data_IF_966176310078
#
_entry.id   IF_966176310078
#
_cell.length_a   1.000
_cell.length_b   1.000
_cell.length_c   1.000
_cell.angle_alpha   90.00
_cell.angle_beta   90.00
_cell.angle_gamma   90.00
#
_symmetry.space_group_name_H-M   'P 1'
#
loop_
_entity.id
_entity.type
_entity.pdbx_description
1 polymer ?
#
# COMPACT_ATOMS: atom_id res chain seq x y z
N UNK A 1 -20.32 -46.19 7.12
CA UNK A 1 -20.18 -45.08 6.09
C UNK A 1 -20.40 -44.06 6.70
N UNK A 2 -19.70 -43.03 6.68
CA UNK A 2 -19.47 -41.91 7.31
C UNK A 2 -19.96 -40.40 6.27
N UNK A 3 -20.74 -39.71 6.25
CA UNK A 3 -21.41 -38.71 5.37
C UNK A 3 -20.24 -37.42 5.50
N UNK A 4 -20.20 -36.82 4.15
CA UNK A 4 -18.74 -36.01 3.96
C UNK A 4 -19.34 -34.25 5.18
N UNK A 5 -18.91 -33.98 6.11
CA UNK A 5 -18.77 -32.84 6.85
C UNK A 5 -18.49 -31.85 5.26
N UNK A 6 -19.57 -30.80 4.93
CA UNK A 6 -19.34 -29.87 4.07
C UNK A 6 -18.71 -28.99 4.97
N UNK A 7 -17.66 -28.26 4.69
CA UNK A 7 -16.75 -27.36 5.34
C UNK A 7 -16.95 -25.97 4.80
N UNK A 8 -17.42 -25.27 5.46
CA UNK A 8 -18.40 -23.54 4.53
C UNK A 8 -16.50 -23.09 4.03
N UNK A 9 -16.93 -22.66 2.74
CA UNK A 9 -16.20 -21.74 2.20
C UNK A 9 -15.37 -20.33 2.87
N UNK A 10 -14.32 -20.22 2.92
CA UNK A 10 -13.82 -19.22 3.71
C UNK A 10 -13.46 -17.89 2.68
N UNK A 11 -13.65 -16.75 2.65
CA UNK A 11 -13.39 -15.93 2.18
C UNK A 11 -12.21 -15.30 2.36
N UNK A 12 -11.68 -14.45 1.15
CA UNK A 12 -10.03 -14.09 1.62
C UNK A 12 -9.82 -13.05 2.77
N UNK A 13 -8.76 -13.17 3.51
CA UNK A 13 -7.81 -12.18 4.26
C UNK A 13 -7.55 -10.73 3.43
N UNK A 14 -8.05 -10.05 3.76
CA UNK A 14 -6.80 -8.60 3.20
C UNK A 14 -6.48 -7.58 3.53
N UNK A 15 -4.95 -7.38 4.12
CA UNK A 15 -4.75 -6.15 5.25
C UNK A 15 -4.21 -4.68 4.35
N UNK A 16 -4.61 -4.02 4.64
CA UNK A 16 -4.18 -2.76 4.05
C UNK A 16 -3.32 -2.07 5.49
N UNK A 17 -2.33 -1.75 5.00
CA UNK A 17 -1.08 -1.23 5.87
C UNK A 17 -0.73 0.04 5.79
N UNK A 18 -1.10 0.92 6.59
CA UNK A 18 -0.31 2.43 6.82
C UNK A 18 1.29 2.55 7.20
N UNK A 19 1.84 2.66 6.42
CA UNK A 19 3.48 2.57 6.67
C UNK A 19 3.87 3.92 7.53
N UNK A 20 4.67 3.97 8.69
CA UNK A 20 5.66 4.81 9.30
C UNK A 20 6.99 4.45 9.03
N UNK A 21 7.94 5.22 8.91
CA UNK A 21 9.15 5.30 8.77
C UNK A 21 10.06 6.25 9.71
N UNK A 22 10.86 5.77 10.25
CA UNK A 22 11.55 4.74 11.18
C UNK A 22 11.78 6.01 12.55
N UNK A 23 11.49 5.16 13.59
CA UNK A 23 11.85 5.81 14.45
C UNK A 23 10.90 4.96 16.15
N UNK A 24 11.17 4.00 16.58
CA UNK A 24 10.80 3.05 18.11
C UNK A 24 9.50 1.94 17.28
N UNK A 25 9.46 1.50 17.80
CA UNK A 25 8.35 -0.04 17.80
C UNK A 25 6.84 -0.07 17.61
N UNK A 26 6.45 1.32 17.21
CA UNK A 26 4.86 1.47 17.37
C UNK A 26 3.95 1.86 16.14
N UNK A 27 3.21 1.10 15.69
CA UNK A 27 1.65 1.28 14.73
C UNK A 27 1.75 1.34 13.27
N UNK A 28 1.77 0.38 12.84
CA UNK A 28 0.69 0.29 11.44
C UNK A 28 -1.03 0.40 11.49
N UNK A 29 -1.25 0.95 10.88
CA UNK A 29 -2.74 1.04 10.84
C UNK A 29 -3.70 0.04 9.53
N UNK A 30 -4.01 -0.95 10.01
CA UNK A 30 -4.29 -2.02 9.12
C UNK A 30 -6.07 -1.90 9.03
N UNK A 31 -6.53 -2.43 7.95
CA UNK A 31 -7.46 -2.21 7.10
C UNK A 31 -7.45 -3.98 7.24
N UNK A 32 -8.66 -4.53 7.52
CA UNK A 32 -8.99 -6.19 7.21
C UNK A 32 -9.86 -6.00 6.55
N UNK A 33 -9.72 -7.09 5.13
CA UNK A 33 -11.02 -7.30 4.14
C UNK A 33 -11.62 -8.50 4.34
N UNK A 34 -12.42 -9.26 4.56
CA UNK A 34 -13.19 -10.51 4.68
C UNK A 34 -12.65 -11.52 5.48
N UNK A 35 -12.33 -11.44 6.57
CA UNK A 35 -12.52 -12.72 7.57
C UNK A 35 -13.40 -13.22 8.14
N UNK A 36 -13.93 -14.30 8.47
CA UNK A 36 -14.85 -15.21 9.88
C UNK A 36 -13.38 -15.76 10.23
N UNK A 37 -12.77 -14.72 11.35
CA UNK A 37 -11.89 -15.18 12.59
C UNK A 37 -12.26 -14.86 14.06
N UNK A 38 -13.09 -15.13 14.57
CA UNK A 38 -13.17 -15.30 15.98
C UNK A 38 -11.64 -15.03 16.34
N UNK A 39 -11.96 -14.69 17.81
CA UNK A 39 -10.94 -14.84 18.47
C UNK A 39 -9.93 -13.55 18.35
N UNK A 40 -10.49 -12.49 19.39
CA UNK A 40 -10.19 -10.78 19.73
C UNK A 40 -10.27 -9.71 18.68
N UNK A 41 -11.87 -10.11 18.47
CA UNK A 41 -12.74 -8.60 17.50
C UNK A 41 -12.77 -7.36 18.32
N UNK A 42 -11.99 -7.21 19.40
CA UNK A 42 -12.89 -6.09 20.47
C UNK A 42 -12.11 -4.81 19.54
N UNK A 43 -11.19 -4.60 18.55
CA UNK A 43 -10.19 -3.44 18.28
C UNK A 43 -11.30 -2.95 16.72
N UNK A 44 -12.13 -3.78 16.38
CA UNK A 44 -12.59 -3.73 15.06
C UNK A 44 -13.79 -3.17 15.19
N UNK A 45 -14.23 -2.33 13.78
CA UNK A 45 -15.70 -1.81 13.72
C UNK A 45 -15.77 -2.66 11.97
N UNK A 46 -16.93 -3.29 11.88
CA UNK A 46 -17.28 -4.25 11.27
C UNK A 46 -18.61 -3.66 10.26
N UNK A 47 -18.13 -3.04 8.83
CA UNK A 47 -19.04 -2.68 7.69
C UNK A 47 -19.65 -3.50 6.72
N UNK A 48 -21.21 -3.64 6.88
CA UNK A 48 -21.83 -4.76 5.37
C UNK A 48 -22.64 -3.93 4.90
N UNK A 49 -23.04 -4.17 3.70
CA UNK A 49 -23.45 -3.41 2.85
C UNK A 49 -25.18 -3.36 3.81
N UNK A 50 -25.29 -1.61 4.15
CA UNK A 50 -26.57 -1.59 4.54
C UNK A 50 -27.90 -1.61 4.24
N UNK A 51 -27.82 -1.65 2.88
CA UNK A 51 -29.22 -1.79 2.00
C UNK A 51 -29.15 -3.47 1.89
N UNK A 52 -29.00 -3.98 2.05
CA UNK A 52 -29.22 -5.32 2.09
C UNK A 52 -29.78 -6.04 3.60
N UNK A 53 -30.93 -7.12 3.80
CA UNK A 53 -31.23 -7.25 5.47
C UNK A 53 -31.25 -8.37 4.86
N UNK A 54 -30.70 -9.76 5.34
CA UNK A 54 -30.66 -11.06 5.11
C UNK A 54 -31.61 -11.23 5.90
N UNK A 55 -32.37 -12.24 5.15
CA UNK A 55 -33.69 -13.05 5.37
C UNK A 55 -33.68 -14.18 5.98
N UNK A 56 -32.65 -14.74 5.96
CA UNK A 56 -32.18 -16.61 5.97
C UNK A 56 -30.25 -16.65 5.68
N UNK A 57 -30.34 -18.09 6.35
CA UNK A 57 -28.46 -17.98 6.36
C UNK A 57 -28.03 -18.22 4.63
N UNK A 58 -28.40 -18.29 3.77
CA UNK A 58 -28.13 -18.92 2.59
C UNK A 58 -28.31 -17.26 1.74
N UNK A 59 -28.80 -16.37 2.65
CA UNK A 59 -28.89 -14.65 2.16
C UNK A 59 -28.30 -13.81 3.25
N UNK A 60 -26.89 -14.00 3.40
CA UNK A 60 -25.59 -13.94 4.61
C UNK A 60 -25.09 -12.80 3.31
N UNK A 61 -24.74 -12.04 4.15
CA UNK A 61 -23.98 -11.29 3.70
C UNK A 61 -22.44 -11.76 3.12
N UNK A 62 -21.85 -11.79 2.06
CA UNK A 62 -20.47 -12.24 1.42
C UNK A 62 -19.34 -11.61 1.51
N UNK A 63 -19.24 -9.87 1.41
CA UNK A 63 -18.50 -9.33 1.39
C UNK A 63 -18.48 -8.35 2.78
N UNK A 64 -17.79 -8.48 3.16
CA UNK A 64 -17.41 -7.14 4.46
C UNK A 64 -16.23 -6.27 4.44
N UNK A 65 -16.10 -5.28 5.19
CA UNK A 65 -15.02 -4.66 5.46
C UNK A 65 -14.67 -4.33 7.35
N UNK A 66 -13.48 -4.54 7.77
CA UNK A 66 -13.26 -4.32 8.94
C UNK A 66 -12.20 -3.26 8.94
N UNK A 67 -12.85 -2.05 10.09
CA UNK A 67 -11.51 -0.92 9.73
C UNK A 67 -11.43 -1.01 11.66
N UNK A 68 -10.06 -0.63 11.73
CA UNK A 68 -9.72 -0.42 13.02
C UNK A 68 -10.40 0.77 13.63
N UNK A 69 -10.83 0.61 15.21
CA UNK A 69 -11.56 1.31 16.14
C UNK A 69 -10.03 2.76 16.51
N UNK A 70 -8.71 2.70 15.73
CA UNK A 70 -8.03 3.31 16.48
C UNK A 70 -8.76 4.92 14.91
N UNK A 71 -8.86 4.63 13.87
CA UNK A 71 -9.82 5.28 13.10
C UNK A 71 -11.32 5.40 13.17
N UNK A 72 -10.92 6.67 13.98
CA UNK A 72 -12.45 7.23 14.84
C UNK A 72 -13.34 7.13 13.88
N UNK A 73 -14.92 6.43 14.20
CA UNK A 73 -16.31 6.40 13.17
C UNK A 73 -16.79 7.68 12.59
N UNK A 74 -16.20 8.35 13.29
CA UNK A 74 -16.89 9.91 12.56
C UNK A 74 -16.22 10.29 10.87
N UNK A 75 -14.55 9.46 11.05
CA UNK A 75 -13.50 9.60 9.81
C UNK A 75 -14.57 7.98 8.59
N UNK A 76 -15.03 7.68 9.25
CA UNK A 76 -15.85 6.37 8.24
C UNK A 76 -17.06 6.50 7.47
N UNK A 77 -17.21 6.93 6.18
CA UNK A 77 -18.74 7.23 5.86
C UNK A 77 -18.84 5.66 4.73
N UNK A 78 -19.96 5.16 4.88
CA UNK A 78 -20.51 3.64 4.17
C UNK A 78 -21.04 4.35 3.06
N UNK A 79 -20.28 3.95 1.49
CA UNK A 79 -21.07 4.05 0.62
C UNK A 79 -22.57 3.64 0.08
N UNK A 80 -23.20 4.08 -0.38
CA UNK A 80 -24.12 3.39 -0.72
C UNK A 80 -24.70 2.76 -1.90
N UNK A 81 -25.29 2.07 -2.30
CA UNK A 81 -25.06 0.87 -3.77
C UNK A 81 -24.48 -0.65 -3.17
N UNK A 82 -24.20 -0.47 -1.45
CA UNK A 82 -24.36 -1.59 -0.80
C UNK A 82 -25.28 -2.92 -1.09
N UNK A 83 -24.70 -3.87 -0.76
CA UNK A 83 -25.43 -5.19 -0.89
C UNK A 83 -24.67 -6.58 -0.02
N UNK A 84 -25.24 -7.62 -0.37
CA UNK A 84 -24.63 -9.31 -0.09
C UNK A 84 -23.06 -8.93 -0.80
N UNK A 85 -23.14 -8.59 -2.23
CA UNK A 85 -22.02 -9.33 -2.90
C UNK A 85 -20.57 -7.91 -2.66
N UNK A 86 -21.57 -6.20 -2.22
CA UNK A 86 -20.70 -5.56 -2.48
C UNK A 86 -21.13 -4.69 -1.14
N UNK A 87 -19.36 -4.36 -0.75
CA UNK A 87 -19.65 -3.32 -0.21
C UNK A 87 -18.68 -2.20 0.02
N UNK A 88 -18.72 -0.72 0.43
CA UNK A 88 -17.77 0.01 0.41
C UNK A 88 -17.74 1.25 1.33
N UNK A 89 -16.51 1.73 1.72
CA UNK A 89 -16.45 2.90 2.54
C UNK A 89 -15.59 3.82 2.26
N UNK A 90 -16.04 5.25 2.81
CA UNK A 90 -14.86 6.21 2.46
C UNK A 90 -14.23 6.60 3.89
N UNK A 91 -13.19 6.40 3.80
CA UNK A 91 -12.10 7.38 4.90
C UNK A 91 -11.62 8.46 4.68
N UNK A 92 -11.49 9.63 5.63
CA UNK A 92 -11.11 10.59 5.93
C UNK A 92 -9.64 10.23 6.31
N UNK A 93 -8.51 10.81 5.38
CA UNK A 93 -7.37 10.46 5.70
C UNK A 93 -6.10 11.72 6.02
N UNK A 94 -6.97 13.13 5.55
CA UNK A 94 -6.34 14.35 6.69
C UNK A 94 -7.46 15.12 6.35
N UNK A 95 -7.26 16.98 6.53
CA UNK A 95 -7.94 17.52 6.08
C UNK A 95 -7.88 17.88 4.27
N UNK A 96 -9.56 17.53 4.12
CA UNK A 96 -9.39 17.69 2.11
C UNK A 96 -8.96 16.39 1.33
N UNK A 97 -8.66 15.01 2.27
CA UNK A 97 -8.47 14.09 1.12
C UNK A 97 -9.19 12.88 1.78
N UNK A 98 -9.84 12.46 1.20
CA UNK A 98 -10.42 11.00 1.20
C UNK A 98 -10.13 9.70 0.74
N UNK A 99 -10.45 8.43 1.03
CA UNK A 99 -10.22 7.31 0.47
C UNK A 99 -11.19 6.12 0.52
N UNK A 100 -11.79 5.83 -0.94
CA UNK A 100 -12.86 5.12 -0.63
C UNK A 100 -11.89 3.48 -0.97
N UNK A 101 -12.82 2.55 -0.21
CA UNK A 101 -12.43 1.10 -0.78
C UNK A 101 -13.52 0.63 -0.73
N UNK A 102 -13.59 -0.59 -1.81
CA UNK A 102 -14.82 -1.58 -2.13
C UNK A 102 -14.37 -2.49 -1.94
N UNK A 103 -15.34 -3.56 -1.78
CA UNK A 103 -14.90 -4.79 -1.53
C UNK A 103 -15.91 -5.66 -2.10
N UNK A 104 -15.60 -6.72 -2.98
CA UNK A 104 -16.73 -7.48 -3.56
C UNK A 104 -16.02 -9.03 -3.19
N UNK A 105 -17.38 -9.76 -3.40
CA UNK A 105 -17.33 -10.69 -3.96
C UNK A 105 -18.11 -11.65 -5.00
N UNK A 106 -17.34 -12.00 -5.69
CA UNK A 106 -18.25 -12.15 -7.40
C UNK A 106 -17.88 -13.89 -6.86
N UNK A 107 -19.35 -14.30 -6.87
CA UNK A 107 -19.78 -15.99 -6.40
C UNK A 107 -19.14 -17.13 -7.94
N UNK A 108 -18.75 -18.04 -7.18
CA UNK A 108 -18.21 -18.81 -8.82
C UNK A 108 -19.42 -19.44 -9.68
N UNK A 109 -18.89 -20.07 -10.77
CA UNK A 109 -20.35 -20.45 -11.45
C UNK A 109 -20.98 -19.49 -12.12
N UNK A 110 -21.86 -18.51 -11.29
CA UNK A 110 -22.23 -17.96 -11.88
C UNK A 110 -22.22 -16.11 -11.71
N UNK A 111 -20.63 -15.51 -11.25
CA UNK A 111 -20.07 -14.75 -10.99
C UNK A 111 -21.50 -13.44 -11.22
N UNK A 112 -22.27 -13.33 -10.33
CA UNK A 112 -23.57 -12.61 -9.96
C UNK A 112 -22.67 -11.26 -9.14
N UNK A 113 -21.12 -11.17 -9.01
CA UNK A 113 -20.88 -10.01 -8.73
C UNK A 113 -20.43 -8.84 -9.55
N UNK A 114 -20.75 -9.01 -10.99
CA UNK A 114 -20.44 -8.59 -11.78
C UNK A 114 -21.56 -6.83 -12.51
N UNK A 115 -22.93 -7.78 -12.01
CA UNK A 115 -23.79 -6.73 -12.18
C UNK A 115 -24.07 -5.63 -11.44
N UNK A 116 -23.90 -5.86 -9.75
CA UNK A 116 -23.92 -5.06 -8.77
C UNK A 116 -22.57 -4.11 -9.31
N UNK A 117 -21.38 -4.60 -9.23
CA UNK A 117 -20.32 -4.18 -9.36
C UNK A 117 -20.62 -2.75 -10.86
N UNK A 118 -20.69 -3.03 -11.76
CA UNK A 118 -21.13 -2.54 -12.79
C UNK A 118 -22.13 -1.04 -12.51
N UNK A 119 -22.92 -1.29 -11.82
CA UNK A 119 -24.35 -0.73 -11.48
C UNK A 119 -23.60 0.38 -10.45
N UNK A 120 -22.76 0.04 -9.44
CA UNK A 120 -22.16 0.81 -8.11
C UNK A 120 -21.02 1.91 -9.23
N UNK A 121 -20.53 1.20 -9.85
CA UNK A 121 -19.66 2.49 -10.70
C UNK A 121 -19.80 3.05 -11.81
N UNK A 122 -21.19 2.91 -12.29
CA UNK A 122 -22.01 4.01 -13.07
C UNK A 122 -22.18 5.19 -12.47
N UNK A 123 -22.75 4.75 -11.32
CA UNK A 123 -23.44 5.48 -9.82
C UNK A 123 -22.55 6.63 -9.42
N UNK A 124 -21.74 5.44 -8.76
CA UNK A 124 -21.01 5.99 -7.63
C UNK A 124 -19.43 6.32 -7.80
N UNK A 125 -19.07 5.98 -9.17
CA UNK A 125 -17.22 6.04 -9.60
C UNK A 125 -17.36 8.02 -9.54
N UNK A 126 -16.35 8.46 -8.73
CA UNK A 126 -15.85 9.75 -9.37
C UNK A 126 -14.46 10.09 -9.26
N UNK A 127 -14.03 10.73 -10.48
CA UNK A 127 -12.69 10.54 -10.78
C UNK A 127 -11.55 11.64 -9.47
N UNK A 128 -12.33 12.04 -8.55
CA UNK A 128 -11.90 12.99 -7.61
C UNK A 128 -11.53 12.55 -6.16
N UNK A 129 -11.80 11.21 -5.94
CA UNK A 129 -11.30 10.54 -4.81
C UNK A 129 -10.70 9.30 -5.02
N UNK A 130 -9.22 9.30 -4.24
CA UNK A 130 -8.67 8.20 -4.56
C UNK A 130 -9.64 6.63 -4.29
N UNK A 131 -9.58 5.84 -5.03
CA UNK A 131 -10.70 4.53 -4.87
C UNK A 131 -9.87 3.25 -4.83
N UNK A 132 -9.96 2.20 -4.20
CA UNK A 132 -9.43 0.89 -4.52
C UNK A 132 -10.15 0.10 -4.46
N UNK A 133 -10.31 -1.09 -5.25
CA UNK A 133 -11.52 -2.21 -5.25
C UNK A 133 -10.29 -3.20 -5.14
N UNK A 134 -11.06 -4.19 -4.59
CA UNK A 134 -10.94 -5.31 -3.61
C UNK A 134 -11.91 -6.61 -4.18
N UNK A 135 -11.48 -7.40 -4.33
CA UNK A 135 -12.18 -8.69 -4.80
C UNK A 135 -11.83 -9.89 -4.71
N UNK A 136 -12.64 -10.96 -4.67
CA UNK A 136 -12.67 -11.83 -4.71
C UNK A 136 -13.25 -12.13 -6.46
N UNK A 137 -12.73 -12.13 -7.19
CA UNK A 137 -13.39 -12.53 -8.30
C UNK A 137 -13.54 -13.65 -8.71
N UNK A 138 -13.31 -14.76 -8.31
CA UNK A 138 -13.55 -16.20 -8.76
C UNK A 138 -13.10 -16.55 -10.50
N UNK A 139 -12.55 -15.41 -11.02
CA UNK A 139 -12.26 -15.05 -12.15
C UNK A 139 -11.28 -15.67 -13.01
N UNK A 140 -10.97 -16.70 -13.97
CA UNK A 140 -9.81 -16.61 -14.83
C UNK A 140 -9.12 -15.75 -16.05
N UNK A 141 -8.21 -15.54 -15.84
CA UNK A 141 -7.36 -14.49 -17.28
C UNK A 141 -5.82 -14.72 -17.01
N UNK A 142 -5.36 -14.84 -17.89
CA UNK A 142 -4.26 -14.93 -18.31
C UNK A 142 -3.25 -13.59 -17.87
N UNK A 143 -3.81 -12.76 -17.55
CA UNK A 143 -3.23 -10.80 -17.34
C UNK A 143 -3.01 -10.42 -15.85
N UNK A 144 -3.77 -11.96 -15.07
CA UNK A 144 -3.12 -11.95 -13.82
C UNK A 144 -2.74 -13.70 -13.17
N UNK A 145 -3.42 -14.56 -13.99
CA UNK A 145 -3.35 -16.12 -13.72
C UNK A 145 -1.79 -16.14 -13.90
N UNK A 146 -1.13 -17.41 -12.63
CA UNK A 146 0.36 -17.59 -13.61
C UNK A 146 0.63 -18.75 -15.10
N UNK A 147 1.16 -18.66 -15.33
CA UNK A 147 1.24 -19.24 -16.82
C UNK A 147 0.82 -20.68 -16.91
N UNK A 148 0.23 -21.36 -17.61
CA UNK A 148 0.25 -22.60 -17.09
C UNK A 148 -1.76 -23.09 -17.35
N UNK A 149 -2.30 -21.87 -16.90
CA UNK A 149 -3.65 -21.18 -16.83
C UNK A 149 -4.10 -20.89 -18.43
N UNK A 150 -5.23 -21.80 -18.96
CA UNK A 150 -5.39 -21.50 -20.13
C UNK A 150 -7.06 -21.07 -19.98
N UNK A 151 -7.52 -21.09 -18.89
CA UNK A 151 -8.63 -20.77 -18.98
C UNK A 151 -9.18 -19.28 -18.71
N UNK A 152 -9.63 -18.98 -20.00
CA UNK A 152 -10.07 -17.36 -20.04
C UNK A 152 -11.21 -17.38 -20.02
N UNK A 153 -11.71 -16.51 -19.14
CA UNK A 153 -13.59 -16.37 -19.21
C UNK A 153 -14.05 -14.85 -19.79
N UNK A 154 -14.94 -15.05 -20.17
CA UNK A 154 -15.76 -13.93 -20.98
C UNK A 154 -15.76 -12.97 -20.07
N UNK A 155 -16.12 -13.33 -18.77
CA UNK A 155 -16.78 -12.47 -17.67
C UNK A 155 -15.14 -11.78 -17.34
N UNK A 156 -14.30 -12.78 -17.35
CA UNK A 156 -13.22 -11.87 -17.04
C UNK A 156 -12.48 -10.38 -17.62
N UNK A 157 -12.41 -10.51 -19.16
CA UNK A 157 -13.13 -9.83 -19.96
C UNK A 157 -13.56 -8.58 -19.98
N UNK A 158 -14.93 -8.98 -19.65
CA UNK A 158 -15.91 -8.06 -19.12
C UNK A 158 -15.55 -7.32 -17.98
N UNK A 159 -15.10 -7.93 -16.95
CA UNK A 159 -13.72 -7.10 -15.69
C UNK A 159 -13.20 -6.15 -16.09
N UNK A 160 -12.54 -6.50 -17.21
CA UNK A 160 -11.55 -5.46 -17.46
C UNK A 160 -11.61 -4.34 -18.21
N UNK A 161 -12.64 -4.77 -18.81
CA UNK A 161 -13.39 -3.71 -19.83
C UNK A 161 -14.17 -2.69 -18.59
N UNK A 162 -15.05 -3.10 -17.70
CA UNK A 162 -15.86 -2.23 -17.12
C UNK A 162 -15.00 -1.57 -16.01
N UNK A 163 -13.67 -1.92 -15.61
CA UNK A 163 -13.02 -1.46 -14.39
C UNK A 163 -11.92 -0.33 -15.39
N UNK A 164 -11.29 -0.53 -16.61
CA UNK A 164 -10.68 0.72 -17.51
C UNK A 164 -11.68 1.59 -18.00
N UNK A 165 -13.25 1.27 -18.40
CA UNK A 165 -14.01 2.57 -18.66
C UNK A 165 -13.87 3.58 -16.94
N UNK A 166 -14.26 2.94 -16.27
CA UNK A 166 -14.00 3.54 -14.76
C UNK A 166 -12.74 4.05 -14.41
N UNK A 167 -11.94 3.92 -14.84
CA UNK A 167 -10.57 4.71 -14.67
C UNK A 167 -9.52 3.53 -13.41
N UNK A 168 -9.97 2.49 -13.75
CA UNK A 168 -9.14 1.52 -13.29
C UNK A 168 -7.94 0.75 -13.47
N UNK A 169 -7.09 0.45 -13.25
CA UNK A 169 -5.79 -0.56 -13.27
C UNK A 169 -6.15 -1.54 -12.18
N UNK A 170 -4.99 -2.80 -12.90
CA UNK A 170 -5.17 -3.86 -11.92
C UNK A 170 -3.96 -3.75 -11.54
N UNK A 171 -3.87 -3.30 -9.95
CA UNK A 171 -2.98 -3.18 -8.81
C UNK A 171 -2.11 -4.63 -8.43
N UNK A 172 -2.93 -5.77 -8.69
CA UNK A 172 -2.63 -6.60 -7.96
C UNK A 172 -1.13 -7.30 -8.94
N UNK A 173 -0.24 -7.95 -8.17
CA UNK A 173 0.89 -8.41 -8.37
C UNK A 173 0.87 -9.54 -9.83
N UNK A 174 1.19 -9.10 -10.78
CA UNK A 174 0.54 -10.70 -12.21
C UNK A 174 0.78 -11.70 -11.74
N UNK A 175 0.28 -12.74 -12.00
CA UNK A 175 0.98 -14.16 -12.07
C UNK A 175 1.62 -14.64 -10.68
N UNK A 176 1.16 -14.08 -9.49
CA UNK A 176 1.29 -14.69 -8.03
C UNK A 176 -0.06 -15.14 -7.43
N UNK A 177 0.20 -16.64 -7.29
CA UNK A 177 -1.27 -17.12 -7.02
C UNK A 177 -1.50 -16.60 -5.82
N UNK A 178 -3.02 -16.31 -5.64
CA UNK A 178 -3.93 -15.94 -4.42
C UNK A 178 -5.03 -16.89 -4.03
N UNK A 179 -5.14 -17.98 -4.56
CA UNK A 179 -5.78 -19.18 -4.27
C UNK A 179 -4.81 -20.78 -4.86
N UNK A 180 -5.29 -21.81 -3.87
CA UNK A 180 -4.71 -22.89 -3.88
C UNK A 180 -5.61 -23.56 -4.33
N UNK A 181 -5.81 -24.46 -4.61
CA UNK A 181 -6.85 -25.97 -4.82
C UNK A 181 -6.17 -26.80 -4.08
N UNK A 182 -6.87 -27.76 -3.71
CA UNK A 182 -7.31 -29.55 -3.02
C UNK A 182 -5.69 -29.98 -3.50
N UNK A 183 -5.58 -29.90 -5.07
CA UNK A 183 -4.45 -30.57 -5.64
C UNK A 183 -2.88 -29.78 -5.56
N UNK A 184 -2.70 -28.38 -5.19
CA UNK A 184 -1.70 -27.65 -4.77
C UNK A 184 -1.78 -26.66 -6.47
N UNK A 185 -2.64 -26.57 -7.17
CA UNK A 185 -2.37 -26.30 -8.17
C UNK A 185 -2.84 -24.48 -7.64
N UNK A 186 -2.03 -23.53 -7.62
CA UNK A 186 -1.98 -22.08 -7.64
C UNK A 186 -3.25 -21.19 -8.81
N UNK A 187 -4.01 -20.42 -8.31
CA UNK A 187 -4.59 -19.37 -8.95
C UNK A 187 -4.52 -17.61 -8.32
N UNK A 188 -4.17 -16.65 -9.42
CA UNK A 188 -4.98 -15.52 -8.90
C UNK A 188 -6.12 -15.32 -9.33
N UNK A 189 -6.95 -15.05 -8.18
CA UNK A 189 -8.47 -14.83 -8.62
C UNK A 189 -8.83 -13.50 -7.09
N UNK A 190 -7.81 -13.49 -6.37
CA UNK A 190 -8.40 -12.04 -5.46
C UNK A 190 -7.56 -11.12 -6.07
N UNK A 191 -8.21 -10.27 -6.80
CA UNK A 191 -7.91 -8.72 -7.20
C UNK A 191 -7.75 -7.66 -6.50
N UNK A 192 -6.65 -6.97 -7.09
CA UNK A 192 -6.59 -5.12 -6.23
C UNK A 192 -7.01 -4.22 -7.87
N UNK A 193 -8.02 -3.21 -7.80
CA UNK A 193 -7.63 -2.31 -8.69
C UNK A 193 -7.56 -1.14 -8.01
N UNK A 194 -7.21 0.05 -8.49
CA UNK A 194 -7.24 1.13 -7.95
C UNK A 194 -7.33 2.21 -9.57
N UNK A 195 -8.03 3.10 -9.06
CA UNK A 195 -8.26 4.27 -9.84
C UNK A 195 -6.77 5.43 -10.13
N UNK A 196 -6.83 5.91 -10.86
CA UNK A 196 -5.52 7.40 -11.49
C UNK A 196 -5.02 7.63 -10.02
N UNK A 197 -6.20 8.10 -9.12
CA UNK A 197 -5.73 8.55 -7.84
C UNK A 197 -5.03 7.75 -6.74
N UNK A 198 -5.78 6.53 -6.78
CA UNK A 198 -5.49 5.52 -5.92
C UNK A 198 -4.07 5.33 -6.16
N UNK A 199 -3.81 4.60 -7.47
CA UNK A 199 -2.63 4.37 -7.97
C UNK A 199 -1.31 5.53 -8.01
N UNK A 200 -1.31 6.58 -7.42
CA UNK A 200 -0.34 7.70 -7.01
C UNK A 200 -0.22 7.27 -5.16
N UNK A 201 -0.80 6.42 -4.40
CA UNK A 201 -0.84 6.27 -2.66
C UNK A 201 -0.57 5.08 -2.71
N UNK A 202 -1.43 4.34 -3.82
CA UNK A 202 -0.55 2.58 -3.15
C UNK A 202 0.62 2.61 -3.34
N UNK A 203 1.51 2.07 -2.27
CA UNK A 203 2.92 1.78 -2.24
C UNK A 203 2.95 0.61 -3.00
N UNK A 204 2.20 -0.30 -2.14
CA UNK A 204 2.77 -1.85 -2.74
C UNK A 204 1.11 -2.55 -2.36
N UNK A 205 0.82 -3.79 -3.25
CA UNK A 205 0.50 -4.43 -3.36
C UNK A 205 1.05 -6.30 -3.25
N UNK A 206 1.20 -6.73 -2.31
CA UNK A 206 2.01 -8.09 -2.57
C UNK A 206 1.19 -9.24 -2.12
N UNK A 207 0.97 -10.37 -2.05
CA UNK A 207 0.72 -11.35 -1.62
C UNK A 207 1.16 -12.13 -0.07
N UNK A 208 0.54 -12.27 0.55
CA UNK A 208 1.05 -12.81 2.17
C UNK A 208 1.71 -14.37 2.02
N UNK A 209 3.00 -14.40 2.49
CA UNK A 209 3.67 -15.98 2.67
C UNK A 209 2.82 -16.16 3.80
N UNK A 210 1.95 -15.53 4.58
CA UNK A 210 1.65 -16.22 6.01
C UNK A 210 0.12 -16.68 5.33
N UNK A 211 0.18 -18.18 5.52
CA UNK A 211 -1.29 -18.57 5.30
C UNK A 211 -1.60 -19.29 6.68
N UNK A 212 -3.12 -19.01 7.28
CA UNK A 212 -3.67 -19.44 8.44
C UNK A 212 -4.56 -20.99 8.02
N UNK A 213 -3.75 -21.63 6.88
CA UNK A 213 -4.50 -23.44 6.91
C UNK A 213 -5.84 -22.47 5.98
N UNK A 214 -5.96 -21.63 5.10
CA UNK A 214 -6.84 -20.77 4.23
C UNK A 214 -6.46 -21.62 2.61
N UNK A 215 -7.40 -21.74 1.95
CA UNK A 215 -6.88 -21.95 0.33
C UNK A 215 -6.70 -20.78 -0.09
N UNK A 216 -6.88 -19.39 0.17
CA UNK A 216 -6.84 -18.32 -0.23
C UNK A 216 -5.91 -17.58 1.09
N UNK A 217 -4.61 -16.82 -0.03
CA UNK A 217 -3.42 -16.26 0.63
C UNK A 217 -4.36 -14.69 0.60
N UNK A 218 -3.73 -13.95 1.79
CA UNK A 218 -4.09 -12.54 1.67
C UNK A 218 -3.31 -11.63 1.14
N UNK A 219 -4.14 -10.73 0.70
CA UNK A 219 -3.49 -9.70 -0.56
C UNK A 219 -3.39 -8.96 0.47
N UNK A 220 -2.44 -7.86 0.46
CA UNK A 220 -1.63 -6.95 1.20
C UNK A 220 -1.55 -5.48 0.35
N UNK A 221 -1.87 -4.47 0.76
CA UNK A 221 -2.10 -3.16 0.27
C UNK A 221 -1.19 -1.77 1.15
N UNK A 222 -0.57 -1.99 0.63
CA UNK A 222 0.06 -0.43 1.40
C UNK A 222 0.16 0.37 0.72
N UNK A 223 -0.71 1.48 1.75
CA UNK A 223 -1.38 2.63 1.43
C UNK A 223 0.00 3.90 1.95
N UNK A 224 0.24 4.78 1.43
CA UNK A 224 0.82 6.05 1.47
C UNK A 224 -0.17 6.92 2.13
N UNK A 225 -0.38 7.60 3.10
CA UNK A 225 -1.64 8.48 3.66
C UNK A 225 -0.85 9.88 3.81
N UNK A 226 0.77 10.09 3.95
CA UNK A 226 1.46 10.96 3.85
C UNK A 226 2.19 11.66 2.72
N UNK A 227 2.24 12.56 2.16
CA UNK A 227 3.40 12.71 1.06
C UNK A 227 5.10 12.13 1.63
N UNK A 228 5.32 11.75 0.46
CA UNK A 228 6.65 11.15 1.14
C UNK A 228 7.75 12.76 1.40
N UNK A 229 8.64 12.27 2.50
CA UNK A 229 9.38 14.11 2.52
C UNK A 229 10.16 13.90 1.17
N UNK A 230 10.26 15.27 0.99
CA UNK A 230 11.20 15.55 -0.30
C UNK A 230 12.10 14.93 0.09
N UNK A 231 13.01 13.73 -0.90
CA UNK A 231 14.02 13.67 -1.42
C UNK A 231 15.10 15.06 -0.50
N UNK A 232 16.27 14.19 -0.29
CA UNK A 232 17.42 15.30 0.40
C UNK A 232 18.42 14.65 -0.65
N UNK A 233 19.15 15.99 -0.92
CA UNK A 233 20.46 15.96 -1.58
C UNK A 233 21.47 16.83 -0.68
N UNK A 234 22.38 16.32 -0.57
CA UNK A 234 23.83 17.08 -0.57
C UNK A 234 23.98 18.31 -1.50
N UNK A 235 24.43 19.26 -0.86
CA UNK A 235 25.08 20.36 -1.58
C UNK A 235 26.37 20.95 -1.16
N UNK A 236 27.05 20.93 -2.07
CA UNK A 236 28.63 21.36 -1.77
C UNK A 236 28.27 22.93 -0.74
N UNK A 237 29.52 23.24 -0.05
CA UNK A 237 29.47 24.74 0.54
C UNK A 237 29.08 25.44 -0.18
N UNK A 238 28.01 26.42 0.21
CA UNK A 238 28.11 27.57 -0.17
C UNK A 238 29.39 28.66 0.37
N UNK A 239 30.33 28.41 -0.36
CA UNK A 239 31.48 29.09 0.43
C UNK A 239 31.26 30.83 0.73
N UNK A 240 30.60 31.50 0.09
CA UNK A 240 30.11 33.12 0.45
C UNK A 240 29.48 33.02 1.14
N UNK A 241 28.63 32.27 1.54
CA UNK A 241 27.83 32.50 2.70
C UNK A 241 28.21 31.26 3.97
N UNK A 242 29.26 30.83 4.56
CA UNK A 242 29.84 30.62 5.42
C UNK A 242 30.19 31.76 6.45
N UNK A 243 29.66 31.43 7.49
CA UNK A 243 30.49 32.07 8.54
C UNK A 243 32.25 31.57 8.70
N UNK A 244 32.85 32.24 8.30
CA UNK A 244 34.55 31.94 8.31
C UNK A 244 35.40 31.79 9.95
N UNK A 245 34.88 32.40 10.68
CA UNK A 245 35.36 32.65 12.25
C UNK A 245 34.84 31.32 12.66
N UNK A 246 33.30 31.13 12.99
CA UNK A 246 32.81 29.69 13.25
C UNK A 246 33.45 28.58 12.79
N UNK A 247 33.67 29.04 11.21
CA UNK A 247 34.17 27.49 10.68
C UNK A 247 35.78 26.85 11.15
N UNK A 248 36.68 28.28 11.14
CA UNK A 248 37.56 28.09 11.93
C UNK A 248 38.21 27.55 13.18
N UNK A 249 37.17 28.09 13.92
CA UNK A 249 37.43 27.76 15.48
C UNK A 249 36.54 26.18 15.40
N UNK A 250 35.71 25.91 15.01
CA UNK A 250 35.25 24.72 14.84
C UNK A 250 36.34 23.76 14.56
N UNK A 251 37.04 24.06 13.45
CA UNK A 251 38.31 23.34 12.57
C UNK A 251 39.32 23.14 13.55
N UNK A 252 39.69 24.49 14.57
CA UNK A 252 40.83 23.91 15.01
C UNK A 252 40.22 22.95 16.27
N UNK A 253 39.43 23.24 16.80
CA UNK A 253 38.64 22.44 18.35
C UNK A 253 39.25 20.55 17.39
N UNK A 254 38.79 20.72 16.04
CA UNK A 254 38.86 18.81 15.76
C UNK A 254 40.04 18.87 15.69
N UNK A 255 41.11 19.84 15.08
CA UNK A 255 42.94 19.71 15.08
C UNK A 255 43.20 18.93 16.19
N UNK A 256 43.25 19.52 16.86
CA UNK A 256 43.43 19.76 18.72
C UNK A 256 43.77 18.38 18.87
N UNK A 257 43.40 17.37 19.14
CA UNK A 257 43.66 16.03 19.76
C UNK A 257 44.49 15.51 18.42
N UNK A 258 44.53 15.57 16.95
CA UNK A 258 45.47 15.16 16.05
C UNK A 258 47.02 16.18 16.87
N UNK A 259 46.95 17.55 16.97
CA UNK A 259 48.26 17.97 17.53
C UNK A 259 48.64 17.17 18.57
N UNK A 260 47.73 16.87 19.48
CA UNK A 260 48.28 15.69 20.76
C UNK A 260 49.05 15.11 20.02
N UNK A 261 48.56 14.16 19.25
CA UNK A 261 48.89 12.49 18.79
C UNK A 261 50.13 12.80 17.96
N UNK A 262 50.82 13.92 17.73
CA UNK A 262 51.86 14.30 16.80
C UNK A 262 53.27 14.71 18.11
N UNK A 263 52.53 14.45 19.15
CA UNK A 263 53.76 14.00 20.55
C UNK A 263 53.66 13.05 20.63
N UNK A 264 53.25 12.11 20.40
CA UNK A 264 53.09 10.62 20.73
C UNK A 264 54.03 9.78 19.93
N UNK A 265 54.99 8.91 20.37
CA UNK A 265 55.85 8.32 19.93
C UNK A 265 55.76 6.91 19.21
N UNK A 266 54.57 6.63 19.74
CA UNK A 266 53.73 5.20 19.51
C UNK A 266 52.59 5.18 18.31
N UNK A 267 52.22 6.47 18.00
CA UNK A 267 51.55 6.71 16.11
C UNK A 267 52.29 6.75 15.44
N UNK A 268 51.83 5.84 14.07
CA UNK A 268 52.40 6.03 13.18
C UNK A 268 52.31 6.77 12.27
N UNK A 269 53.42 7.95 12.04
CA UNK A 269 53.38 9.24 10.59
C UNK A 269 51.88 8.60 9.70
N UNK A 270 51.89 7.82 9.17
CA UNK A 270 50.43 7.10 8.26
C UNK A 270 49.27 7.27 8.57
N UNK A 271 48.97 7.08 9.75
CA UNK A 271 47.96 6.84 10.45
C UNK A 271 47.28 8.14 10.40
N UNK A 272 48.47 9.10 11.66
CA UNK A 272 48.44 11.16 11.65
C UNK A 272 47.86 11.15 10.48
N UNK A 273 48.34 11.01 9.09
CA UNK A 273 47.87 11.16 8.00
C UNK A 273 46.66 11.29 7.53
N UNK A 274 45.97 10.12 8.18
CA UNK A 274 44.75 9.26 7.35
C UNK A 274 43.80 10.24 8.27
N UNK A 275 43.85 10.76 9.84
CA UNK A 275 43.13 11.21 10.45
C UNK A 275 43.22 12.65 10.28
N UNK A 276 44.30 12.93 9.49
CA UNK A 276 44.04 14.19 9.21
C UNK A 276 43.22 14.57 8.10
N UNK A 277 43.42 14.10 6.52
CA UNK A 277 42.91 13.76 5.92
C UNK A 277 40.56 13.63 6.07
N UNK A 278 40.75 12.86 6.89
CA UNK A 278 39.40 12.16 6.92
C UNK A 278 38.96 13.54 7.64
N UNK A 279 39.45 13.98 8.98
CA UNK A 279 38.71 15.32 9.69
C UNK A 279 38.79 16.58 8.51
N UNK A 280 39.56 16.84 8.13
CA UNK A 280 39.73 18.06 7.06
C UNK A 280 38.54 17.86 5.86
N UNK A 281 38.43 16.66 5.47
CA UNK A 281 36.85 15.61 4.36
C UNK A 281 35.78 16.28 5.51
N UNK A 282 35.77 15.83 6.15
CA UNK A 282 34.10 15.63 7.25
C UNK A 282 34.09 16.82 7.89
N UNK A 283 35.44 17.93 8.19
CA UNK A 283 34.93 19.15 8.47
C UNK A 283 34.05 19.85 7.00
N UNK A 284 35.11 19.72 6.27
CA UNK A 284 34.15 20.24 4.59
C UNK A 284 33.10 19.86 4.46
N UNK A 285 32.35 18.61 4.14
CA UNK A 285 31.28 17.91 4.39
C UNK A 285 29.84 18.87 4.92
N UNK A 286 30.51 19.02 6.65
CA UNK A 286 29.86 19.31 7.54
C UNK A 286 29.51 20.51 7.15
N UNK A 287 30.30 21.78 6.45
CA UNK A 287 29.78 22.80 5.83
C UNK A 287 28.82 23.03 4.86
N UNK A 288 28.83 21.54 4.02
CA UNK A 288 27.44 21.62 3.35
C UNK A 288 26.00 21.93 3.16
N UNK A 289 25.28 22.03 2.84
CA UNK A 289 24.29 22.38 3.28
C UNK A 289 22.93 20.91 2.45
N UNK A 290 22.26 20.32 3.50
CA UNK A 290 20.80 19.20 2.76
C UNK A 290 20.28 20.20 2.43
N UNK A 291 19.42 19.92 1.05
CA UNK A 291 18.52 20.63 0.74
C UNK A 291 17.79 19.78 -0.04
N UNK A 292 16.32 20.22 0.24
CA UNK A 292 15.05 19.52 -0.77
C UNK A 292 15.79 18.78 -2.40
N UNK A 293 15.79 17.82 -2.53
CA UNK A 293 15.85 17.49 -4.24
C UNK A 293 14.52 18.12 -4.71
N UNK A 294 14.54 19.52 -5.02
CA UNK A 294 13.27 19.23 -6.10
C UNK A 294 14.01 18.60 -7.36
N UNK A 295 12.32 17.46 -7.38
CA UNK A 295 12.02 16.91 -8.91
C UNK A 295 11.97 18.18 -9.21
N UNK A 296 13.34 17.79 -10.46
CA UNK A 296 13.48 18.82 -11.67
C UNK A 296 11.65 19.94 -12.66
N UNK A 297 12.05 21.05 -12.28
CA UNK A 297 11.09 21.70 -13.11
C UNK A 297 11.99 21.06 -14.59
N UNK A 298 10.93 20.56 -15.14
CA UNK A 298 11.42 19.85 -16.77
C UNK A 298 11.43 21.47 -17.20
N UNK A 299 12.36 21.58 -18.05
CA UNK A 299 12.32 23.04 -18.81
C UNK A 299 11.46 22.60 -19.47
N UNK A 300 10.72 24.31 -19.58
CA UNK A 300 9.59 24.53 -20.58
C UNK A 300 9.96 24.84 -22.33
N UNK A 301 10.02 23.31 -22.80
CA UNK A 301 10.35 23.76 -24.03
C UNK A 301 9.47 24.51 -24.51
N UNK A 302 9.53 26.15 -24.36
CA UNK A 302 8.52 26.78 -25.16
C UNK A 302 8.31 26.99 -26.43
N UNK A 303 7.95 25.84 -27.63
CA UNK A 303 7.96 25.95 -28.60
C UNK A 303 7.17 27.70 -29.33
N UNK A 304 8.20 28.25 -29.76
CA UNK A 304 7.49 29.43 -30.24
C UNK A 304 7.70 28.96 -31.58
N UNK A 305 6.52 29.14 -32.32
CA UNK A 305 5.96 28.91 -33.42
C UNK A 305 6.52 28.02 -35.11
#
# INVERSE_FOLDING_TARGET
MATPTNTPEITPLLHILQDHAPAGPEESQILQLNCHVAWEVTDWNLFLGFEHVPTNWNDRHKACLYVRKKIGSEKINQLPGGGKLLVGIEIELQPAKSLQIINLYNPPTLFLGLDPLDTWMTNQITRQIATILCMDSNLHHPKWNPPGMRSVQKQAAQLIEMCGKSGFCLSSSPQVPTYYSRKGRGSTIDLCWSNFLASKIVKSVNTSTKNYGLDHQAVIITIQTRPAPPLKKWTRPAWEAIDMESAKSKLQSLLQPIQESLNDTQTSPTEIALRLVDTLRNHQESLGRTVAATPHRAKDWNIYV
#
